data_IF_873158990187
#
_entry.id   IF_873158990187
#
_cell.length_a   1.000
_cell.length_b   1.000
_cell.length_c   1.000
_cell.angle_alpha   90.00
_cell.angle_beta   90.00
_cell.angle_gamma   90.00
#
_symmetry.space_group_name_H-M   'P 1'
#
loop_
_entity.id
_entity.type
_entity.pdbx_description
1 polymer ?
#
# COMPACT_ATOMS: atom_id res chain seq x y z
N UNK A 1 16.86 -4.24 14.89
CA UNK A 1 15.98 -5.05 14.13
C UNK A 1 14.70 -4.07 13.80
N UNK A 2 14.56 -3.42 12.24
CA UNK A 2 13.28 -3.05 12.49
C UNK A 2 12.01 -4.10 12.86
N UNK A 3 10.95 -3.71 14.06
CA UNK A 3 10.11 -4.54 14.74
C UNK A 3 8.66 -4.72 13.84
N UNK A 4 8.61 -3.61 12.31
CA UNK A 4 7.45 -3.90 12.18
C UNK A 4 7.52 -3.91 10.38
N UNK A 5 6.61 -4.34 9.56
CA UNK A 5 6.13 -4.63 8.31
C UNK A 5 5.26 -3.52 7.42
N UNK A 6 6.13 -3.40 6.68
CA UNK A 6 5.31 -1.79 5.53
C UNK A 6 5.01 -2.69 4.73
N UNK A 7 3.87 -3.13 3.57
CA UNK A 7 3.19 -3.54 2.69
C UNK A 7 3.45 -2.50 1.46
N UNK A 8 4.10 -2.28 0.52
CA UNK A 8 3.57 -1.40 -0.43
C UNK A 8 3.27 -1.99 -1.38
N UNK A 9 2.84 -1.32 -2.98
CA UNK A 9 2.91 -1.94 -4.47
C UNK A 9 1.06 -2.02 -4.89
N UNK A 10 1.05 -1.69 -6.06
CA UNK A 10 -0.26 -1.19 -6.61
C UNK A 10 -1.65 -2.03 -5.67
N UNK A 11 -2.80 -1.02 -6.05
CA UNK A 11 -4.09 -1.87 -6.27
C UNK A 11 -4.33 -3.04 -6.66
N UNK A 12 -5.07 -3.88 -6.03
CA UNK A 12 -4.75 -5.01 -6.28
C UNK A 12 -3.62 -6.36 -5.91
N UNK A 13 -2.50 -5.56 -5.52
CA UNK A 13 -1.47 -6.53 -5.11
C UNK A 13 -1.82 -7.30 -4.21
N UNK A 14 -2.55 -7.08 -3.76
CA UNK A 14 -3.19 -8.26 -2.36
C UNK A 14 -2.47 -8.01 -0.91
N UNK A 15 -2.08 -6.39 -0.49
CA UNK A 15 -1.50 -5.72 0.36
C UNK A 15 -2.23 -6.18 1.43
N UNK A 16 -3.67 -5.90 1.71
CA UNK A 16 -4.85 -6.10 2.54
C UNK A 16 -4.69 -7.69 3.42
N UNK A 17 -5.05 -8.38 1.86
CA UNK A 17 -5.25 -9.75 1.94
C UNK A 17 -3.44 -10.46 2.92
N UNK A 18 -2.17 -10.37 2.43
CA UNK A 18 -1.46 -10.87 2.87
C UNK A 18 -1.01 -10.22 4.22
N UNK A 19 -1.05 -8.95 4.70
CA UNK A 19 -1.23 -8.03 5.60
C UNK A 19 -1.64 -8.93 6.57
N UNK A 20 -2.90 -9.20 6.48
CA UNK A 20 -3.67 -10.26 7.61
C UNK A 20 -3.39 -11.19 7.49
N UNK A 21 -3.75 -11.79 7.20
CA UNK A 21 -2.95 -13.51 7.47
C UNK A 21 -0.76 -13.10 7.58
N UNK A 22 -0.24 -12.33 7.43
CA UNK A 22 0.95 -12.45 7.96
C UNK A 22 0.80 -11.67 9.36
N UNK A 23 -0.03 -10.65 9.52
CA UNK A 23 -0.25 -10.12 10.82
C UNK A 23 -0.65 -11.21 12.06
N UNK A 24 -1.49 -12.20 11.48
CA UNK A 24 -1.65 -13.51 12.57
C UNK A 24 -0.96 -13.96 12.89
N UNK A 25 -0.20 -14.48 11.74
CA UNK A 25 0.97 -15.75 12.01
C UNK A 25 2.29 -15.44 12.55
N UNK A 26 2.65 -14.17 12.68
CA UNK A 26 3.37 -13.65 13.38
C UNK A 26 3.32 -13.16 14.89
N UNK A 27 1.76 -12.58 15.23
CA UNK A 27 1.22 -11.94 16.62
C UNK A 27 1.32 -10.47 16.49
N UNK A 28 1.12 -9.65 15.11
CA UNK A 28 1.68 -8.54 14.93
C UNK A 28 -0.21 -7.70 14.51
N UNK A 29 0.08 -6.39 15.16
CA UNK A 29 -1.14 -5.76 14.86
C UNK A 29 -1.07 -5.21 13.34
N UNK A 30 -2.34 -5.35 12.91
CA UNK A 30 -2.78 -4.92 11.41
C UNK A 30 -3.12 -3.61 11.05
N UNK A 31 -2.25 -2.59 10.55
CA UNK A 31 -2.96 -1.65 10.16
C UNK A 31 -3.34 -1.19 8.71
N UNK A 32 -3.97 -1.12 8.16
CA UNK A 32 -4.75 -0.56 6.94
C UNK A 32 -4.48 0.95 6.42
N UNK A 33 -4.12 1.42 6.15
CA UNK A 33 -3.93 3.03 5.82
C UNK A 33 -5.01 3.82 5.15
N UNK A 34 -5.51 2.33 4.45
CA UNK A 34 -6.82 2.99 3.84
C UNK A 34 -8.29 3.02 4.58
N UNK A 35 -8.80 2.18 5.12
CA UNK A 35 -9.43 2.13 6.34
C UNK A 35 -9.20 3.11 7.38
N UNK A 36 -8.42 3.64 7.49
CA UNK A 36 -7.34 4.50 8.84
C UNK A 36 -8.10 6.06 8.72
N UNK A 37 -8.12 6.40 6.87
CA UNK A 37 -8.52 7.49 6.72
C UNK A 37 -10.21 7.17 6.53
N UNK A 38 -10.73 6.30 5.91
CA UNK A 38 -11.80 6.17 5.26
C UNK A 38 -12.95 6.34 7.00
N UNK A 39 -12.40 6.04 8.20
CA UNK A 39 -12.39 5.98 9.48
C UNK A 39 -12.36 7.12 10.29
N UNK A 40 -11.46 8.03 9.96
CA UNK A 40 -11.09 9.71 10.21
C UNK A 40 -12.28 10.30 9.70
N UNK A 41 -12.33 10.76 8.29
CA UNK A 41 -13.18 11.18 7.91
C UNK A 41 -14.70 10.73 7.38
N UNK A 42 -14.88 9.78 8.18
CA UNK A 42 -16.44 9.19 7.44
C UNK A 42 -16.77 9.60 6.28
N UNK A 43 -15.92 9.21 5.43
CA UNK A 43 -16.16 9.20 3.81
C UNK A 43 -15.12 7.89 2.77
N UNK A 44 -15.96 7.49 2.37
CA UNK A 44 -14.44 6.19 1.06
C UNK A 44 -13.48 7.45 0.82
N UNK A 45 -12.43 6.35 0.49
CA UNK A 45 -11.31 7.22 -0.38
C UNK A 45 -11.84 8.03 -1.87
N UNK A 46 -12.78 7.39 -2.25
CA UNK A 46 -13.61 7.63 -3.07
C UNK A 46 -14.58 9.10 -3.22
N UNK A 47 -15.10 9.08 -2.37
CA UNK A 47 -15.47 10.57 -2.05
C UNK A 47 -15.06 11.54 -1.61
N UNK A 48 -14.31 10.99 -0.70
CA UNK A 48 -12.84 12.63 -1.10
C UNK A 48 -12.28 12.92 -2.07
N UNK A 49 -11.91 11.51 -2.61
CA UNK A 49 -11.23 11.84 -4.33
C UNK A 49 -12.21 12.95 -5.15
N UNK A 50 -13.82 12.61 -5.06
CA UNK A 50 -14.53 13.21 -6.04
C UNK A 50 -15.05 14.69 -5.11
N UNK A 51 -14.97 14.89 -4.14
CA UNK A 51 -15.22 15.93 -3.35
C UNK A 51 -13.97 16.90 -3.16
N UNK A 52 -12.55 16.41 -3.17
CA UNK A 52 -11.34 17.36 -3.01
C UNK A 52 -10.05 17.02 -3.78
N UNK A 53 -10.54 16.18 -4.86
CA UNK A 53 -9.96 15.89 -5.64
C UNK A 53 -8.41 15.09 -4.85
N UNK A 54 -7.38 14.70 -6.42
CA UNK A 54 -6.60 13.65 -5.82
C UNK A 54 -5.09 14.20 -5.12
N UNK A 55 -4.92 15.32 -5.56
CA UNK A 55 -3.57 16.37 -4.57
C UNK A 55 -4.10 15.88 -2.96
N UNK A 56 -5.23 17.00 -2.95
CA UNK A 56 -5.43 16.30 -0.77
C UNK A 56 -5.86 15.29 -1.21
N UNK A 57 -6.61 14.25 -1.38
CA UNK A 57 -6.39 12.79 -0.77
C UNK A 57 -5.02 12.29 -0.58
N UNK A 58 -4.07 12.55 -1.85
CA UNK A 58 -2.10 12.07 -1.53
C UNK A 58 -2.14 13.05 -0.24
N UNK A 59 -2.33 14.24 -0.02
CA UNK A 59 -1.74 15.06 1.30
C UNK A 59 -2.39 14.27 3.00
N UNK A 60 -3.84 13.79 2.51
CA UNK A 60 -4.23 13.08 3.78
C UNK A 60 -3.76 11.63 3.42
N UNK A 61 -3.51 11.09 3.04
CA UNK A 61 -2.74 9.82 3.09
C UNK A 61 -1.51 9.88 3.62
N UNK A 62 -0.43 10.71 3.42
CA UNK A 62 0.91 11.13 3.54
C UNK A 62 0.50 11.65 5.22
N UNK A 63 -0.27 12.23 5.57
CA UNK A 63 -0.61 12.57 6.90
C UNK A 63 -0.78 11.79 7.83
N UNK A 64 -1.83 10.70 7.35
CA UNK A 64 -2.01 9.34 7.68
C UNK A 64 -0.89 8.38 8.49
N UNK A 65 -0.22 8.82 7.16
CA UNK A 65 0.33 7.24 7.93
C UNK A 65 1.73 8.28 8.24
N UNK A 66 1.88 9.08 8.37
CA UNK A 66 2.94 9.79 9.49
C UNK A 66 2.45 9.69 11.24
N UNK A 67 1.08 9.90 10.63
CA UNK A 67 0.77 9.66 12.57
C UNK A 67 1.05 8.15 13.03
N UNK A 68 1.38 7.16 12.37
CA UNK A 68 1.29 5.52 12.79
C UNK A 68 1.99 5.32 13.54
N UNK A 69 2.46 5.01 14.39
CA UNK A 69 3.35 4.47 15.80
C UNK A 69 3.29 3.07 15.22
N UNK A 70 4.83 2.50 14.72
CA UNK A 70 5.53 1.31 14.81
C UNK A 70 6.00 0.84 15.72
N UNK A 71 4.98 -0.09 16.68
CA UNK A 71 5.17 -1.07 17.21
C UNK A 71 5.08 -2.49 17.12
N UNK A 72 5.29 -3.16 16.98
CA UNK A 72 4.71 -4.56 16.11
C UNK A 72 3.89 -4.95 15.04
N UNK A 73 3.46 -3.99 14.40
CA UNK A 73 2.42 -3.83 13.62
C UNK A 73 2.81 -4.27 11.79
N UNK A 74 1.89 -4.99 11.50
CA UNK A 74 1.47 -4.72 9.88
C UNK A 74 1.27 -4.06 9.15
N UNK A 75 1.77 -3.00 8.41
CA UNK A 75 1.11 -1.46 7.51
C UNK A 75 0.64 -1.92 6.46
N UNK A 76 -0.38 -2.37 6.03
CA UNK A 76 -0.95 -2.33 4.37
C UNK A 76 -1.29 -0.99 3.98
N UNK A 77 -0.31 -0.15 3.08
CA UNK A 77 -0.01 1.25 2.35
C UNK A 77 -1.30 1.10 1.45
N UNK A 78 -2.03 2.48 1.30
CA UNK A 78 -2.95 2.68 -0.38
C UNK A 78 -1.99 2.60 -1.48
N UNK A 79 -2.71 2.56 -2.29
CA UNK A 79 -1.56 2.58 -3.56
C UNK A 79 -1.00 3.69 -4.35
N UNK A 80 -1.25 5.08 -3.76
CA UNK A 80 -0.80 6.10 -3.56
C UNK A 80 0.48 6.53 -2.60
N UNK A 81 0.77 5.82 -1.43
CA UNK A 81 1.34 5.86 -0.74
C UNK A 81 2.87 6.76 -1.08
N UNK A 82 3.30 6.08 -2.09
CA UNK A 82 4.82 6.26 -2.47
C UNK A 82 5.06 7.43 -3.25
N UNK A 83 3.78 8.36 -3.34
CA UNK A 83 3.63 9.16 -4.08
C UNK A 83 4.72 10.37 -2.65
N UNK A 84 4.17 10.25 -1.67
CA UNK A 84 5.12 10.95 -0.73
C UNK A 84 6.02 10.65 -0.23
N UNK A 85 7.21 11.38 -0.45
CA UNK A 85 8.65 11.53 -0.07
C UNK A 85 8.56 11.37 1.16
N UNK A 86 8.00 12.39 2.37
CA UNK A 86 7.84 12.38 3.53
C UNK A 86 7.63 11.11 4.02
N UNK A 87 6.48 10.67 3.81
CA UNK A 87 5.64 9.36 4.33
C UNK A 87 6.26 8.17 3.91
N UNK A 88 7.03 7.85 2.94
CA UNK A 88 8.06 6.96 2.59
C UNK A 88 9.57 6.38 3.45
N UNK A 89 9.92 7.90 3.57
CA UNK A 89 11.29 8.04 4.55
C UNK A 89 10.60 7.47 5.97
N UNK A 90 9.78 8.20 6.45
CA UNK A 90 8.89 7.49 7.58
C UNK A 90 8.83 6.27 8.12
N UNK A 91 8.31 5.64 7.07
CA UNK A 91 7.77 4.38 6.99
C UNK A 91 9.10 3.46 6.70
N UNK A 92 9.76 3.87 5.73
CA UNK A 92 11.07 3.49 5.88
C UNK A 92 12.32 3.92 7.06
N UNK A 93 12.15 4.57 7.90
CA UNK A 93 12.78 4.92 8.95
C UNK A 93 12.30 3.58 10.62
N UNK A 94 10.94 3.03 10.14
CA UNK A 94 9.97 2.98 11.64
C UNK A 94 10.03 1.21 10.43
N UNK A 95 9.95 0.86 9.40
CA UNK A 95 9.27 -0.72 9.35
C UNK A 95 10.59 -1.09 8.46
N UNK A 96 10.62 -2.50 7.86
CA UNK A 96 10.46 -3.04 6.94
C UNK A 96 9.98 -3.13 5.83
N UNK A 97 10.37 -2.33 4.67
CA UNK A 97 9.25 -2.20 3.76
C UNK A 97 9.13 -3.00 2.67
N UNK A 98 8.23 -4.08 2.53
CA UNK A 98 8.19 -5.00 1.26
C UNK A 98 7.45 -4.47 0.26
N UNK A 99 7.52 -4.50 -1.06
CA UNK A 99 7.09 -4.21 -2.18
C UNK A 99 6.53 -5.90 -2.71
N UNK A 100 5.12 -5.22 -2.58
CA UNK A 100 4.59 -6.72 -3.31
C UNK A 100 4.61 -6.68 -4.88
N UNK A 101 5.00 -7.06 -5.25
CA UNK A 101 5.10 -7.13 -6.81
C UNK A 101 4.57 -8.10 -7.98
N UNK A 102 3.11 -7.50 -8.72
CA UNK A 102 2.10 -8.04 -9.54
C UNK A 102 2.23 -7.24 -10.88
N UNK A 103 2.43 -8.05 -12.27
CA UNK A 103 1.98 -7.78 -13.39
C UNK A 103 0.86 -7.01 -14.02
N UNK A 104 0.84 -5.82 -14.13
CA UNK A 104 -0.26 -5.04 -15.01
C UNK A 104 -1.68 -6.23 -15.17
N UNK A 105 -1.46 -6.81 -15.80
CA UNK A 105 -2.37 -7.64 -16.66
C UNK A 105 -3.14 -8.42 -15.38
N UNK A 106 -2.30 -9.07 -14.75
CA UNK A 106 -2.72 -9.46 -13.40
C UNK A 106 -3.63 -8.31 -12.41
N UNK A 107 -2.91 -7.26 -12.43
CA UNK A 107 -3.55 -6.18 -10.96
C UNK A 107 -5.16 -6.09 -11.97
N UNK A 108 -4.97 -6.03 -13.35
CA UNK A 108 -6.64 -5.42 -13.85
C UNK A 108 -7.27 -6.49 -13.70
N UNK A 109 -7.06 -7.70 -14.07
CA UNK A 109 -7.65 -9.40 -13.67
C UNK A 109 -8.93 -8.88 -12.03
N UNK A 110 -7.45 -8.75 -10.93
CA UNK A 110 -7.40 -8.45 -10.22
C UNK A 110 -8.51 -7.42 -9.47
N UNK A 111 -9.08 -6.25 -9.91
CA UNK A 111 -9.47 -4.90 -9.96
C UNK A 111 -10.62 -4.61 -11.09
N UNK A 112 -11.41 -5.06 -10.97
CA UNK A 112 -12.52 -4.63 -11.85
C UNK A 112 -13.12 -3.01 -11.99
N UNK A 113 -12.82 -2.69 -11.46
CA UNK A 113 -12.84 -1.35 -11.23
C UNK A 113 -11.94 -0.73 -10.05
N UNK A 114 -10.58 0.19 -10.93
CA UNK A 114 -10.22 1.31 -10.32
C UNK A 114 -10.86 2.53 -10.04
N UNK A 115 -11.74 2.73 -10.59
CA UNK A 115 -12.45 4.01 -10.19
C UNK A 115 -13.54 4.10 -9.10
N UNK A 116 -13.86 3.05 -8.14
CA UNK A 116 -14.67 2.56 -7.06
C UNK A 116 -13.43 2.28 -5.64
N UNK A 117 -12.00 2.58 -6.12
CA UNK A 117 -11.12 2.40 -5.34
C UNK A 117 -10.56 4.04 -4.77
N UNK A 118 -10.58 5.08 -5.17
CA UNK A 118 -10.10 6.12 -4.51
C UNK A 118 -8.97 6.34 -5.49
N UNK A 119 -8.50 5.82 -6.67
CA UNK A 119 -7.75 5.50 -7.06
C UNK A 119 -6.84 6.97 -7.63
N UNK A 120 -5.81 7.90 -6.71
CA UNK A 120 -5.30 8.85 -6.75
C UNK A 120 -4.48 9.01 -8.26
N UNK A 121 -5.26 9.41 -9.13
CA UNK A 121 -4.33 9.49 -10.67
C UNK A 121 -4.47 10.79 -11.35
N UNK A 122 -3.81 11.54 -11.49
CA UNK A 122 -4.28 12.79 -12.57
C UNK A 122 -5.10 12.64 -13.43
N UNK A 123 -5.98 13.15 -13.94
CA UNK A 123 -7.06 13.12 -14.88
C UNK A 123 -7.15 12.59 -16.35
N UNK A 124 -5.94 13.13 -16.74
CA UNK A 124 -5.18 12.54 -17.99
C UNK A 124 -4.12 11.64 -18.16
N UNK A 125 -4.34 10.76 -16.96
CA UNK A 125 -3.02 9.86 -16.85
C UNK A 125 -3.68 8.19 -16.73
N UNK A 126 -3.34 7.68 -17.76
CA UNK A 126 -3.52 5.99 -17.98
C UNK A 126 -3.37 5.25 -17.02
N UNK A 127 -4.04 4.40 -16.42
CA UNK A 127 -3.36 3.22 -15.59
C UNK A 127 -2.40 2.63 -15.88
N UNK A 128 -2.03 2.37 -16.65
CA UNK A 128 -0.85 2.16 -17.84
C UNK A 128 0.30 3.07 -16.81
N UNK A 129 0.12 4.17 -17.43
CA UNK A 129 1.28 5.51 -17.10
C UNK A 129 1.28 5.57 -15.50
N UNK A 130 0.34 5.61 -14.85
CA UNK A 130 0.65 5.70 -13.05
C UNK A 130 1.15 4.36 -12.72
N UNK A 131 1.05 3.13 -13.23
CA UNK A 131 1.53 1.81 -13.06
C UNK A 131 2.76 1.83 -13.14
N UNK A 132 3.32 2.30 -14.43
CA UNK A 132 4.98 2.45 -14.76
C UNK A 132 5.55 3.51 -13.71
N UNK A 133 4.87 4.60 -13.28
CA UNK A 133 5.38 5.49 -12.65
C UNK A 133 5.91 4.97 -11.79
N UNK A 134 4.72 4.31 -10.43
CA UNK A 134 4.67 3.76 -9.53
C UNK A 134 5.70 2.62 -9.03
N UNK A 135 5.86 2.06 -10.21
CA UNK A 135 7.02 0.48 -10.13
C UNK A 135 8.19 1.40 -9.68
N UNK A 136 8.44 2.44 -10.22
CA UNK A 136 9.96 2.95 -10.15
C UNK A 136 9.79 3.50 -8.67
N UNK A 137 8.90 3.99 -7.89
CA UNK A 137 8.50 4.69 -6.78
C UNK A 137 8.62 3.15 -6.05
N UNK A 138 7.72 2.49 -6.25
CA UNK A 138 7.43 0.54 -5.28
C UNK A 138 9.23 0.38 -5.26
N UNK A 139 10.12 0.02 -5.79
CA UNK A 139 11.10 0.07 -6.01
C UNK A 139 11.94 0.74 -5.24
N UNK A 140 12.22 1.69 -5.75
CA UNK A 140 13.07 2.95 -5.14
C UNK A 140 12.94 3.13 -3.52
N UNK A 141 11.50 2.85 -2.68
CA UNK A 141 11.25 2.79 -1.37
C UNK A 141 11.43 1.52 -0.69
N UNK A 142 10.99 0.09 -1.56
CA UNK A 142 11.09 -0.95 -0.29
C UNK A 142 12.93 -1.33 0.00
N UNK A 143 12.75 -2.51 0.41
CA UNK A 143 14.24 -2.71 1.23
C UNK A 143 13.91 -4.01 0.43
N UNK A 144 12.51 -5.04 0.53
CA UNK A 144 12.61 -6.18 -0.55
C UNK A 144 11.63 -6.21 -1.46
N UNK A 145 11.70 -6.94 -2.70
CA UNK A 145 10.71 -7.03 -3.18
C UNK A 145 10.17 -8.63 -3.37
N UNK A 146 8.84 -8.85 -3.57
CA UNK A 146 8.12 -10.27 -3.32
C UNK A 146 7.66 -10.48 -4.51
N UNK A 147 7.33 -11.29 -5.09
CA UNK A 147 6.63 -11.49 -6.82
C UNK A 147 5.15 -11.80 -5.85
N UNK A 148 4.07 -11.37 -5.79
CA UNK A 148 2.36 -11.95 -5.56
C UNK A 148 1.66 -12.13 -6.29
N UNK A 149 2.20 -12.99 -7.58
CA UNK A 149 1.70 -13.75 -8.45
C UNK A 149 1.21 -15.41 -8.87
N UNK A 150 1.17 -16.03 -7.47
CA UNK A 150 0.70 -17.05 -7.70
C UNK A 150 -0.31 -17.16 -6.43
N UNK A 151 -0.14 -18.20 -5.78
CA UNK A 151 -1.11 -18.58 -4.10
C UNK A 151 -0.82 -17.27 -3.16
N UNK A 152 -1.50 -17.03 -2.19
CA UNK A 152 -1.52 -16.14 -1.20
C UNK A 152 -0.20 -16.59 -0.03
N UNK A 153 -0.09 -18.30 -0.20
CA UNK A 153 0.62 -18.98 0.74
C UNK A 153 2.34 -18.66 0.55
N UNK A 154 2.47 -19.37 -1.16
CA UNK A 154 3.81 -18.75 -1.54
C UNK A 154 4.07 -17.13 -0.78
N UNK A 155 3.63 -16.50 -1.51
CA UNK A 155 3.91 -15.03 -0.81
C UNK A 155 4.07 -14.80 0.27
N UNK A 156 3.72 -15.37 1.56
CA UNK A 156 3.06 -15.38 2.75
C UNK A 156 4.62 -16.46 3.56
N UNK A 157 4.92 -17.36 2.70
CA UNK A 157 6.26 -17.98 2.83
C UNK A 157 7.51 -17.50 3.09
N UNK A 158 7.37 -16.50 1.42
CA UNK A 158 8.69 -15.56 1.19
C UNK A 158 8.88 -14.98 1.95
N UNK A 159 7.66 -13.97 2.60
CA UNK A 159 7.89 -12.91 3.60
C UNK A 159 8.59 -13.72 4.97
N UNK A 160 7.86 -14.83 5.24
CA UNK A 160 8.31 -15.02 6.81
C UNK A 160 9.86 -15.54 6.44
N UNK A 161 10.36 -15.79 5.97
CA UNK A 161 11.61 -16.31 5.11
C UNK A 161 12.67 -15.13 5.62
N UNK A 162 12.60 -14.23 5.20
CA UNK A 162 13.02 -12.92 5.48
C UNK A 162 12.77 -11.94 6.59
N UNK A 163 11.87 -12.46 7.84
CA UNK A 163 11.97 -12.06 8.66
C UNK A 163 12.73 -12.95 10.19
#
# INVERSE_FOLDING_TARGET
MKKSISLIGMAGAGKSCVGKELAKMIGFRLIDSDALIEQQYRKSLQNILDDEGYIRLREIESAALKSIQFQEIILSTGGSAVYSHEAMEYIQENSTVIFLAVPLNQIIERVPSFLDRGFAKAPNQSIEDAFIERQELYEKYSDVVVSNTQDLNHCIAKILELL
#
